data_IF_247957684934
#
_entry.id   IF_247957684934
#
_cell.length_a   1.000
_cell.length_b   1.000
_cell.length_c   1.000
_cell.angle_alpha   90.00
_cell.angle_beta   90.00
_cell.angle_gamma   90.00
#
_symmetry.space_group_name_H-M   'P 1'
#
loop_
_entity.id
_entity.type
_entity.pdbx_description
1 polymer ?
#
# COMPACT_ATOMS: atom_id res chain seq x y z
N UNK A 1 -19.24 -0.68 12.10
CA UNK A 1 -18.05 -0.21 12.09
C UNK A 1 -17.86 0.74 10.93
N UNK A 2 -16.66 1.99 11.22
CA UNK A 2 -17.15 3.04 10.98
C UNK A 2 -16.26 2.68 9.67
N UNK A 3 -16.21 3.63 8.83
CA UNK A 3 -15.54 3.57 7.28
C UNK A 3 -14.46 3.96 7.41
N UNK A 4 -13.28 3.49 6.96
CA UNK A 4 -11.96 4.07 7.27
C UNK A 4 -12.01 4.77 6.12
N UNK A 5 -12.29 5.07 4.97
CA UNK A 5 -11.89 5.80 4.02
C UNK A 5 -12.60 7.06 4.24
N UNK A 6 -13.86 7.25 5.09
CA UNK A 6 -14.30 8.51 4.47
C UNK A 6 -13.55 8.98 5.82
N UNK A 7 -13.03 8.38 7.27
CA UNK A 7 -11.74 9.28 8.00
C UNK A 7 -10.56 9.95 7.39
N UNK A 8 -10.24 8.95 6.07
CA UNK A 8 -8.72 9.82 5.42
C UNK A 8 -8.92 9.82 3.99
N UNK A 9 -10.13 10.13 3.83
CA UNK A 9 -10.96 11.02 2.50
C UNK A 9 -9.57 12.24 2.12
N UNK A 10 -9.43 13.30 2.88
CA UNK A 10 -8.72 14.00 2.61
C UNK A 10 -7.15 13.82 2.02
N UNK A 11 -6.42 12.88 2.76
CA UNK A 11 -5.44 12.12 2.58
C UNK A 11 -5.15 11.70 1.32
N UNK A 12 -6.72 10.37 0.71
CA UNK A 12 -6.78 9.67 -0.22
C UNK A 12 -7.06 10.78 -1.14
N UNK A 13 -7.90 11.53 -1.28
CA UNK A 13 -7.88 12.33 -2.07
C UNK A 13 -6.67 13.03 -2.94
N UNK A 14 -5.87 13.42 -1.80
CA UNK A 14 -4.65 14.05 -2.42
C UNK A 14 -3.22 13.05 -2.77
N UNK A 15 -3.64 11.69 -2.25
CA UNK A 15 -3.11 10.52 -3.14
C UNK A 15 -3.55 10.24 -4.40
N UNK A 16 -4.92 10.30 -4.78
CA UNK A 16 -5.26 10.35 -6.06
C UNK A 16 -4.83 11.33 -7.19
N UNK A 17 -4.76 12.79 -6.38
CA UNK A 17 -4.23 13.74 -7.15
C UNK A 17 -2.55 13.68 -7.69
N UNK A 18 -1.57 12.88 -6.37
CA UNK A 18 -0.55 12.55 -6.70
C UNK A 18 -0.17 11.26 -7.52
N UNK A 19 -1.01 10.79 -7.56
CA UNK A 19 -0.76 9.28 -8.39
C UNK A 19 -1.39 9.72 -9.53
N UNK A 20 -2.32 10.30 -10.01
CA UNK A 20 -3.09 10.63 -10.96
C UNK A 20 -4.78 9.57 -11.64
N UNK A 21 -4.78 8.79 -10.17
CA UNK A 21 -5.77 7.98 -10.27
C UNK A 21 -7.11 8.40 -9.61
N UNK A 22 -7.84 9.54 -10.55
CA UNK A 22 -8.70 10.36 -9.59
C UNK A 22 -10.17 9.70 -9.35
N UNK A 23 -9.73 7.95 -9.72
CA UNK A 23 -11.60 7.35 -9.18
C UNK A 23 -10.49 6.48 -7.86
N UNK A 24 -9.15 6.94 -7.45
CA UNK A 24 -9.03 5.85 -6.50
C UNK A 24 -9.57 5.83 -5.25
N UNK A 25 -10.16 6.60 -4.37
CA UNK A 25 -11.41 6.57 -3.33
C UNK A 25 -12.31 5.97 -3.87
N UNK A 26 -13.32 5.82 -4.91
CA UNK A 26 -13.97 4.81 -5.10
C UNK A 26 -13.71 3.38 -5.34
N UNK A 27 -12.86 3.32 -6.17
CA UNK A 27 -12.01 1.81 -6.35
C UNK A 27 -11.45 1.40 -5.23
N UNK A 28 -11.27 2.04 -4.18
CA UNK A 28 -11.08 1.54 -2.41
C UNK A 28 -12.02 1.09 -1.96
N UNK A 29 -12.98 2.17 -1.93
CA UNK A 29 -14.28 1.65 -1.37
C UNK A 29 -14.77 0.14 -1.73
N UNK A 30 -15.00 0.35 -3.05
CA UNK A 30 -16.08 -0.68 -3.98
C UNK A 30 -14.76 -1.59 -3.67
N UNK A 31 -13.70 -2.22 -3.59
CA UNK A 31 -12.90 -3.14 -3.39
C UNK A 31 -12.96 -3.59 -1.65
N UNK A 32 -13.05 -2.85 -0.93
CA UNK A 32 -13.17 -2.87 0.32
C UNK A 32 -14.77 -3.35 0.66
N UNK A 33 -15.91 -3.18 -0.11
CA UNK A 33 -17.16 -3.35 -0.23
C UNK A 33 -17.36 -5.01 -0.86
N UNK A 34 -16.52 -5.08 -1.80
CA UNK A 34 -16.65 -6.43 -2.55
C UNK A 34 -15.38 -7.65 -1.76
N UNK A 35 -14.67 -7.07 -0.96
CA UNK A 35 -13.95 -8.30 -0.15
C UNK A 35 -12.39 -8.41 -0.78
N UNK A 36 -12.76 -7.68 -2.53
CA UNK A 36 -11.24 -7.84 -3.03
C UNK A 36 -10.27 -7.08 -2.06
N UNK A 37 -9.97 -5.95 -1.80
CA UNK A 37 -8.85 -5.37 -0.74
C UNK A 37 -9.60 -5.53 0.49
N UNK A 38 -8.72 -5.16 1.28
CA UNK A 38 -8.57 -5.28 2.82
C UNK A 38 -7.91 -4.24 3.87
N UNK A 39 -8.01 -3.35 4.80
CA UNK A 39 -7.78 -2.74 5.33
C UNK A 39 -6.83 -3.27 6.03
N UNK A 40 -5.25 -2.79 6.17
CA UNK A 40 -3.60 -3.76 6.29
C UNK A 40 -3.65 -2.91 7.29
N UNK A 41 -3.51 -1.39 7.55
CA UNK A 41 -4.05 -0.67 8.51
C UNK A 41 -4.57 0.47 9.01
N UNK A 42 -5.03 0.51 10.47
CA UNK A 42 -6.01 1.78 10.55
C UNK A 42 -5.69 2.21 12.10
N UNK A 43 -4.87 2.84 12.31
CA UNK A 43 -4.46 3.70 13.81
C UNK A 43 -3.50 4.82 13.31
N UNK A 44 -3.32 5.12 14.85
CA UNK A 44 -2.73 6.71 14.68
C UNK A 44 -2.59 7.55 13.97
N UNK A 45 -3.49 7.90 13.14
CA UNK A 45 -3.79 8.57 11.74
C UNK A 45 -3.41 8.37 10.84
N UNK A 46 -2.77 6.85 10.49
CA UNK A 46 -2.24 6.44 9.88
C UNK A 46 -2.95 4.80 8.62
N UNK A 47 -3.76 5.12 7.15
CA UNK A 47 -3.96 4.17 7.21
C UNK A 47 -3.23 3.26 5.70
N UNK A 48 -3.72 2.02 5.76
CA UNK A 48 -3.05 0.93 4.33
C UNK A 48 -3.95 0.45 4.18
N UNK A 49 -4.64 0.99 2.84
CA UNK A 49 -5.35 -0.55 2.04
C UNK A 49 -4.29 -1.80 1.28
N UNK A 50 -4.45 -2.67 1.64
CA UNK A 50 -4.09 -3.99 0.99
C UNK A 50 -5.04 -4.86 -0.04
N UNK A 51 -4.13 -5.40 -1.13
CA UNK A 51 -4.98 -6.28 -1.71
C UNK A 51 -4.15 -7.65 -2.43
N UNK A 52 -4.59 -8.88 -1.96
CA UNK A 52 -4.49 -9.89 -2.84
C UNK A 52 -4.03 -10.17 -4.30
N UNK A 53 -3.16 -10.48 -4.88
CA UNK A 53 -3.14 -10.60 -6.03
C UNK A 53 -3.08 -12.14 -6.55
N UNK A 54 -3.17 -12.54 -7.51
CA UNK A 54 -3.18 -14.07 -7.71
C UNK A 54 -1.51 -14.38 -8.19
N UNK A 55 -0.90 -13.37 -8.17
CA UNK A 55 0.87 -14.32 -7.99
C UNK A 55 0.83 -14.24 -6.64
N UNK A 56 0.56 -14.14 -6.09
CA UNK A 56 1.04 -14.71 -4.51
C UNK A 56 1.55 -13.42 -4.00
N UNK A 57 1.22 -12.74 -4.40
CA UNK A 57 1.92 -10.85 -3.80
C UNK A 57 0.61 -10.31 -3.11
N UNK A 58 1.17 -9.94 -1.85
CA UNK A 58 0.61 -8.96 -0.81
C UNK A 58 0.76 -7.31 -1.88
N UNK A 59 -0.05 -6.93 -2.55
CA UNK A 59 -0.01 -5.49 -2.74
C UNK A 59 -0.36 -4.56 -1.59
N UNK A 60 0.40 -3.28 -1.29
CA UNK A 60 -0.34 -2.26 -0.78
C UNK A 60 -0.40 -1.35 -1.93
N UNK A 61 -1.64 -1.01 -1.47
CA UNK A 61 -2.22 -0.49 -2.88
C UNK A 61 -2.64 1.37 -2.62
N UNK A 62 -2.87 1.47 -1.44
CA UNK A 62 -2.95 2.87 -0.69
C UNK A 62 -2.37 2.92 0.83
N UNK A 63 -1.51 4.11 0.84
CA UNK A 63 -0.98 4.01 2.42
C UNK A 63 -0.59 5.41 2.38
N UNK A 64 -1.30 6.42 3.25
CA UNK A 64 -1.58 7.51 3.56
C UNK A 64 -1.08 7.60 4.99
N UNK A 65 -0.28 8.76 5.79
CA UNK A 65 -0.38 8.95 7.08
C UNK A 65 -0.38 10.93 7.19
N UNK A 66 -1.17 10.67 8.67
CA UNK A 66 -1.12 12.58 8.70
C UNK A 66 0.38 12.87 9.05
N UNK A 67 1.10 12.08 9.51
CA UNK A 67 2.40 12.40 10.09
C UNK A 67 3.37 11.67 8.83
N UNK A 68 4.40 12.29 8.40
CA UNK A 68 5.81 12.16 7.50
C UNK A 68 6.15 11.16 7.83
N UNK A 69 6.69 9.84 6.97
CA UNK A 69 7.41 8.84 6.72
C UNK A 69 7.13 7.90 8.23
N UNK A 70 5.68 7.94 8.68
CA UNK A 70 5.23 6.74 9.77
C UNK A 70 4.99 5.58 9.24
N UNK A 71 4.18 5.95 7.49
CA UNK A 71 3.85 4.24 6.78
C UNK A 71 4.85 3.22 6.88
N UNK A 72 6.22 3.88 6.69
CA UNK A 72 7.28 3.08 6.98
C UNK A 72 7.27 2.15 7.82
N UNK A 73 7.05 2.75 9.12
CA UNK A 73 6.81 2.04 10.42
C UNK A 73 6.39 1.00 10.66
N UNK A 74 5.30 0.72 9.33
CA UNK A 74 4.60 -0.78 9.61
C UNK A 74 4.92 -1.55 8.32
N UNK A 75 6.54 -1.32 7.78
CA UNK A 75 6.94 -2.47 7.30
C UNK A 75 6.38 -4.07 8.08
N UNK A 76 7.68 -4.07 9.38
CA UNK A 76 7.52 -5.14 9.63
C UNK A 76 6.21 -6.12 10.06
N UNK A 77 4.85 -5.16 10.30
CA UNK A 77 3.22 -4.94 10.15
C UNK A 77 3.04 -5.86 8.47
N UNK A 78 3.44 -5.61 7.61
CA UNK A 78 2.71 -6.38 5.92
C UNK A 78 3.62 -7.00 6.08
N UNK A 79 4.59 -7.46 6.59
CA UNK A 79 5.55 -8.93 5.97
C UNK A 79 5.35 -9.70 7.34
N UNK A 80 4.52 -9.87 8.41
CA UNK A 80 3.69 -10.61 9.28
C UNK A 80 2.68 -10.83 8.45
N UNK A 81 1.91 -10.17 7.91
CA UNK A 81 0.45 -10.31 7.48
C UNK A 81 1.03 -11.32 6.27
N UNK A 82 2.03 -10.86 5.61
CA UNK A 82 2.37 -11.55 4.17
C UNK A 82 2.88 -12.88 4.34
N UNK A 83 3.67 -13.41 5.72
CA UNK A 83 4.19 -14.28 6.17
C UNK A 83 2.55 -15.37 6.67
N UNK A 84 1.51 -14.89 7.57
CA UNK A 84 0.98 -15.21 8.28
C UNK A 84 -0.28 -15.77 7.41
N UNK A 85 -0.83 -15.23 5.96
CA UNK A 85 -1.20 -15.40 4.93
C UNK A 85 -0.98 -16.38 3.83
N UNK A 86 0.46 -16.67 4.16
CA UNK A 86 1.03 -17.24 2.94
C UNK A 86 1.69 -16.66 1.77
N UNK A 87 1.61 -15.32 1.53
CA UNK A 87 2.20 -14.67 0.54
C UNK A 87 3.50 -14.55 0.58
N UNK A 88 3.86 -14.51 -0.79
CA UNK A 88 5.54 -15.21 -1.13
C UNK A 88 6.05 -13.35 -0.92
N UNK A 89 5.48 -12.86 -1.72
CA UNK A 89 5.92 -11.29 -1.61
C UNK A 89 5.35 -9.96 -1.55
N UNK A 90 5.45 -8.78 -1.23
CA UNK A 90 4.94 -7.44 -0.57
C UNK A 90 5.15 -7.13 -2.02
N UNK A 91 4.04 -6.40 -2.57
CA UNK A 91 4.72 -5.21 -3.32
C UNK A 91 4.06 -3.20 -3.51
N UNK A 92 4.38 -2.65 -3.72
CA UNK A 92 3.95 -1.34 -3.57
C UNK A 92 4.09 -0.76 -4.78
N UNK A 93 3.53 0.69 -5.40
CA UNK A 93 4.00 1.74 -6.15
C UNK A 93 3.95 2.96 -5.92
N UNK A 94 4.82 3.85 -6.64
CA UNK A 94 5.13 5.20 -5.88
C UNK A 94 5.21 6.34 -6.83
N UNK A 95 5.03 6.94 -7.28
CA UNK A 95 5.81 8.59 -8.03
C UNK A 95 6.54 9.03 -7.41
N UNK A 96 6.37 8.85 -5.50
CA UNK A 96 6.71 10.05 -4.62
C UNK A 96 8.42 9.45 -4.60
N UNK A 97 9.30 10.92 -4.83
CA UNK A 97 10.55 10.34 -4.53
C UNK A 97 11.20 10.05 -3.51
N UNK A 98 10.50 10.39 -2.27
CA UNK A 98 10.91 10.00 -0.90
C UNK A 98 10.97 8.51 -0.92
N UNK A 99 9.43 7.79 -1.13
CA UNK A 99 9.70 6.35 -0.95
C UNK A 99 10.51 5.62 -1.93
N UNK A 100 11.26 6.31 -2.86
CA UNK A 100 11.62 5.70 -4.08
C UNK A 100 13.31 5.98 -3.17
N UNK A 101 13.04 6.63 -2.59
CA UNK A 101 15.06 6.58 -2.03
C UNK A 101 14.60 6.35 -0.76
N UNK A 102 13.90 5.07 0.06
CA UNK A 102 13.52 5.18 0.99
C UNK A 102 13.15 3.36 1.08
N UNK A 103 12.81 2.84 -0.01
CA UNK A 103 12.25 1.03 -0.60
C UNK A 103 13.19 0.35 -0.41
N UNK A 104 14.99 0.69 -0.91
CA UNK A 104 15.88 -0.15 -0.73
C UNK A 104 16.47 -0.56 0.21
N UNK A 105 15.99 0.90 1.56
CA UNK A 105 16.35 0.89 2.78
C UNK A 105 16.10 -0.14 3.69
N UNK A 106 14.85 -0.46 3.14
CA UNK A 106 13.49 -0.89 3.82
C UNK A 106 13.74 -2.79 2.71
N UNK A 107 14.27 -3.30 2.16
CA UNK A 107 14.75 -4.05 1.35
C UNK A 107 14.20 -4.53 0.11
N UNK A 108 13.46 -3.61 -0.11
CA UNK A 108 12.53 -3.69 -1.72
C UNK A 108 13.88 -3.20 -2.69
N UNK A 109 13.34 -4.24 -3.54
CA UNK A 109 14.04 -4.11 -5.28
C UNK A 109 12.99 -3.30 -5.99
N UNK A 110 13.70 -2.40 -6.98
CA UNK A 110 12.95 -1.26 -8.05
C UNK A 110 13.08 -2.65 -8.75
N UNK A 111 11.52 -2.78 -9.79
CA UNK A 111 11.40 -3.94 -10.28
C UNK A 111 11.68 -3.18 -12.07
N UNK A 112 10.48 -2.33 -11.68
CA UNK A 112 10.32 -1.65 -13.29
C UNK A 112 9.82 -0.38 -13.08
N UNK A 113 9.66 0.44 -13.58
CA UNK A 113 8.80 2.01 -14.26
C UNK A 113 7.14 1.19 -14.98
N UNK A 114 6.27 1.36 -14.69
CA UNK A 114 4.86 0.69 -15.33
C UNK A 114 4.84 1.96 -16.39
N UNK A 115 3.49 1.82 -16.96
CA UNK A 115 3.22 2.75 -18.12
C UNK A 115 2.92 4.05 -17.50
N UNK A 116 2.17 3.68 -16.60
CA UNK A 116 1.51 5.26 -15.59
C UNK A 116 2.84 5.92 -15.41
N UNK A 117 4.19 5.63 -15.24
CA UNK A 117 5.32 6.10 -14.51
C UNK A 117 5.42 5.99 -13.01
N UNK A 118 4.67 5.17 -12.21
CA UNK A 118 5.15 4.38 -10.76
C UNK A 118 6.30 3.74 -11.30
N UNK A 119 7.38 4.21 -10.45
CA UNK A 119 8.54 3.14 -9.88
C UNK A 119 7.37 1.98 -8.88
N UNK A 120 7.69 0.46 -9.36
CA UNK A 120 7.03 -0.66 -8.90
C UNK A 120 8.19 -0.79 -7.65
N UNK A 121 7.79 -1.59 -6.79
CA UNK A 121 9.33 -2.22 -5.94
C UNK A 121 8.42 -3.50 -5.05
N UNK A 122 9.22 -4.67 -4.95
CA UNK A 122 8.46 -5.48 -4.96
C UNK A 122 9.87 -6.18 -3.49
N UNK A 123 9.07 -6.95 -2.75
CA UNK A 123 10.12 -7.76 -1.58
C UNK A 123 9.97 -9.36 -1.39
N UNK A 124 10.63 -10.18 -1.67
CA UNK A 124 10.54 -11.16 -1.40
C UNK A 124 10.12 -11.94 -0.03
N UNK A 125 9.13 -12.63 0.58
CA UNK A 125 8.89 -13.06 1.74
C UNK A 125 9.58 -14.30 2.37
N UNK A 126 10.14 -14.29 3.00
CA UNK A 126 11.23 -15.54 3.85
C UNK A 126 9.76 -15.96 4.19
N UNK A 127 9.60 -17.17 4.56
CA UNK A 127 8.54 -18.54 5.55
C UNK A 127 9.52 -19.48 6.40
N UNK A 128 10.76 -18.76 6.64
CA UNK A 128 11.32 -19.17 7.53
C UNK A 128 10.90 -21.00 8.29
#
# INVERSE_FOLDING_TARGET
MRDPILDFTPELAQLALDSGELNLVEQLQQALADGTANVGICVGGTLAIIQPQKDNTLFIWAGVSRESGVIVRYQETFEMVARKTGFHRIRFKTKRKGLRKLAPKLGYTETRLDSDGFFVFEKVISHG
#
